data_IF_508961019477
#
_entry.id   IF_508961019477
#
_cell.length_a   1.000
_cell.length_b   1.000
_cell.length_c   1.000
_cell.angle_alpha   90.00
_cell.angle_beta   90.00
_cell.angle_gamma   90.00
#
_symmetry.space_group_name_H-M   'P 1'
#
loop_
_entity.id
_entity.type
_entity.pdbx_description
1 polymer ?
#
# COMPACT_ATOMS: atom_id res chain seq x y z
N UNK A 1 -5.45 -14.78 -10.00
CA UNK A 1 -4.61 -13.57 -9.91
C UNK A 1 -3.72 -13.14 -11.15
N UNK A 2 -2.37 -14.13 -11.44
CA UNK A 2 -1.58 -14.41 -12.50
C UNK A 2 -1.89 -13.76 -13.89
N UNK A 3 -3.38 -14.85 -14.04
CA UNK A 3 -3.65 -14.18 -15.35
C UNK A 3 -4.39 -12.72 -15.43
N UNK A 4 -4.84 -12.16 -13.94
CA UNK A 4 -4.86 -10.84 -14.29
C UNK A 4 -3.98 -10.22 -14.76
N UNK A 5 -2.91 -10.20 -14.10
CA UNK A 5 -1.78 -9.80 -13.68
C UNK A 5 -0.64 -9.46 -15.18
N UNK A 6 -0.97 -10.54 -16.22
CA UNK A 6 -0.19 -10.69 -17.21
C UNK A 6 -1.12 -9.84 -18.08
N UNK A 7 -2.16 -10.10 -18.07
CA UNK A 7 -3.63 -9.11 -18.71
C UNK A 7 -3.19 -7.55 -18.75
N UNK A 8 -2.83 -7.10 -17.77
CA UNK A 8 -2.89 -5.41 -17.55
C UNK A 8 -1.27 -5.03 -17.91
N UNK A 9 -0.41 -5.97 -17.42
CA UNK A 9 0.61 -6.33 -17.57
C UNK A 9 1.32 -5.36 -18.84
N UNK A 10 2.54 -4.20 -19.16
CA UNK A 10 2.93 -4.02 -20.13
C UNK A 10 4.71 -4.28 -19.90
N UNK A 11 5.21 -4.87 -19.71
CA UNK A 11 6.58 -5.79 -19.42
C UNK A 11 7.72 -5.06 -20.22
N UNK A 12 8.73 -4.07 -19.71
CA UNK A 12 9.80 -3.31 -20.37
C UNK A 12 11.06 -4.15 -19.74
N UNK A 13 11.20 -5.04 -19.11
CA UNK A 13 12.53 -5.54 -18.82
C UNK A 13 12.84 -6.53 -18.61
N UNK A 14 11.80 -7.61 -18.98
CA UNK A 14 12.52 -9.13 -19.92
C UNK A 14 11.84 -9.16 -20.92
N UNK A 15 12.43 -9.80 -21.80
CA UNK A 15 11.85 -10.67 -23.31
C UNK A 15 10.62 -10.61 -23.28
N UNK A 16 10.14 -10.01 -24.66
CA UNK A 16 8.45 -10.51 -24.98
C UNK A 16 8.72 -12.20 -25.33
N UNK A 17 7.37 -12.43 -24.58
CA UNK A 17 6.81 -13.61 -24.48
C UNK A 17 7.28 -14.51 -23.54
N UNK A 18 8.55 -13.65 -22.06
CA UNK A 18 8.62 -14.30 -20.98
C UNK A 18 7.07 -15.17 -20.11
N UNK A 19 7.20 -16.31 -19.76
CA UNK A 19 6.64 -17.11 -18.92
C UNK A 19 5.72 -15.88 -18.03
N UNK A 20 4.58 -15.66 -17.22
CA UNK A 20 4.31 -15.15 -16.31
C UNK A 20 3.96 -13.42 -16.78
N UNK A 21 4.48 -13.15 -17.32
CA UNK A 21 4.65 -12.00 -17.99
C UNK A 21 3.65 -11.47 -19.10
N UNK A 22 3.25 -10.09 -18.79
CA UNK A 22 2.51 -9.55 -19.69
C UNK A 22 3.02 -8.18 -20.64
N UNK A 23 2.08 -8.09 -21.98
CA UNK A 23 3.53 -7.20 -22.96
C UNK A 23 2.63 -6.05 -23.74
N UNK A 24 1.00 -6.29 -23.53
CA UNK A 24 0.55 -5.46 -24.33
C UNK A 24 -0.80 -4.92 -23.46
N UNK A 25 -0.46 -5.13 -22.14
CA UNK A 25 -1.37 -4.27 -21.27
C UNK A 25 -0.75 -2.52 -20.93
N UNK A 26 -1.64 -2.22 -20.05
CA UNK A 26 -1.51 -0.59 -20.24
C UNK A 26 -0.38 -0.40 -18.89
N UNK A 27 -0.10 -1.57 -17.85
CA UNK A 27 0.28 -1.17 -16.60
C UNK A 27 2.08 -1.27 -17.21
N UNK A 28 2.50 -0.09 -17.50
CA UNK A 28 4.07 0.07 -17.07
C UNK A 28 4.40 -0.82 -16.55
N UNK A 29 5.78 -2.05 -16.70
CA UNK A 29 6.61 -2.35 -15.52
C UNK A 29 7.67 -2.13 -16.38
N UNK A 30 8.83 -1.63 -15.35
CA UNK A 30 10.05 -1.57 -15.69
C UNK A 30 10.98 -2.06 -14.22
N UNK A 31 12.06 -2.08 -14.79
CA UNK A 31 13.06 -2.56 -13.72
C UNK A 31 14.71 -1.78 -14.34
N UNK A 32 15.20 -1.12 -13.43
CA UNK A 32 16.92 -0.34 -13.89
C UNK A 32 17.58 -2.24 -13.44
N UNK A 33 18.71 -2.25 -15.08
CA UNK A 33 19.84 -2.63 -14.60
C UNK A 33 20.47 -2.63 -13.66
N UNK A 34 21.16 -3.24 -12.57
CA UNK A 34 22.29 -2.99 -11.97
C UNK A 34 23.54 -2.54 -12.48
N UNK A 35 23.82 -1.41 -12.39
CA UNK A 35 25.14 -1.31 -13.42
C UNK A 35 26.31 -2.46 -13.06
N UNK A 36 27.31 -2.95 -13.79
CA UNK A 36 28.08 -3.73 -13.83
C UNK A 36 29.40 -3.65 -13.11
N UNK A 37 29.12 -2.38 -12.67
CA UNK A 37 30.83 -1.59 -11.58
C UNK A 37 29.76 -0.76 -10.62
N UNK A 38 29.69 -1.74 -9.35
CA UNK A 38 28.90 -1.06 -8.50
C UNK A 38 30.70 -0.41 -7.40
N UNK A 39 30.76 1.11 -6.87
CA UNK A 39 32.21 1.41 -6.60
C UNK A 39 31.17 2.01 -5.23
N UNK A 40 30.41 1.91 -4.69
CA UNK A 40 30.10 2.75 -3.55
C UNK A 40 29.55 2.03 -2.55
N UNK A 41 29.04 2.84 -1.52
CA UNK A 41 28.69 1.89 -0.35
C UNK A 41 27.64 1.22 -0.37
N UNK A 42 26.29 1.47 -1.41
CA UNK A 42 25.39 0.84 -1.52
C UNK A 42 25.55 -1.05 -1.87
N UNK A 43 26.60 -0.84 -2.72
CA UNK A 43 26.99 -2.29 -3.04
C UNK A 43 27.75 -2.79 -2.04
N UNK A 44 28.44 -2.51 -1.14
CA UNK A 44 29.02 -2.97 0.27
C UNK A 44 28.18 -3.38 0.79
N UNK A 45 26.78 -2.93 1.44
CA UNK A 45 25.47 -3.00 1.90
C UNK A 45 24.83 -4.45 1.60
N UNK A 46 25.13 -4.91 0.32
CA UNK A 46 24.27 -5.81 -0.53
C UNK A 46 25.40 -6.79 -0.58
N UNK A 47 26.94 -6.42 -1.22
CA UNK A 47 27.59 -7.70 -0.71
C UNK A 47 27.45 -8.20 0.82
N UNK A 48 27.73 -7.54 1.59
CA UNK A 48 26.96 -7.75 3.26
C UNK A 48 26.25 -8.29 3.15
N UNK A 49 25.06 -7.97 2.66
CA UNK A 49 23.81 -8.73 2.78
C UNK A 49 23.65 -10.44 2.38
N UNK A 50 24.70 -9.96 1.00
CA UNK A 50 24.64 -11.38 -0.06
C UNK A 50 25.15 -12.93 1.21
N UNK A 51 26.06 -12.48 1.77
CA UNK A 51 26.89 -13.32 2.96
C UNK A 51 26.01 -14.05 3.63
N UNK A 52 24.77 -13.62 4.45
CA UNK A 52 23.78 -13.84 4.78
C UNK A 52 23.06 -14.81 4.45
N UNK A 53 23.12 -14.86 3.10
CA UNK A 53 22.06 -16.16 2.14
C UNK A 53 23.12 -16.99 1.72
N UNK A 54 24.51 -17.12 2.14
CA UNK A 54 25.44 -17.61 2.01
C UNK A 54 25.65 -17.73 -0.09
N UNK A 55 25.88 -16.55 -0.25
CA UNK A 55 26.52 -16.04 -2.02
C UNK A 55 27.16 -15.12 -1.50
N UNK A 56 28.30 -15.15 -2.71
CA UNK A 56 29.38 -14.22 -3.32
C UNK A 56 29.12 -13.07 -3.44
N UNK A 57 30.08 -12.02 -2.89
CA UNK A 57 29.84 -10.46 -3.82
C UNK A 57 29.62 -10.86 -5.02
N UNK A 58 30.80 -11.97 -5.86
CA UNK A 58 30.47 -11.79 -7.38
C UNK A 58 29.18 -12.18 -7.97
N UNK A 59 28.47 -12.83 -7.06
CA UNK A 59 27.14 -13.51 -7.65
C UNK A 59 25.90 -11.83 -7.18
N UNK A 60 25.91 -11.01 -6.79
CA UNK A 60 25.38 -9.95 -6.56
C UNK A 60 25.01 -9.24 -7.87
N UNK A 61 25.47 -8.87 -8.35
CA UNK A 61 25.27 -7.94 -9.64
C UNK A 61 24.06 -9.07 -10.49
N UNK A 62 24.14 -9.81 -10.85
CA UNK A 62 23.22 -11.58 -11.40
C UNK A 62 22.27 -11.18 -10.62
N UNK A 63 22.10 -11.05 -9.24
CA UNK A 63 21.13 -11.07 -8.51
C UNK A 63 20.41 -10.03 -8.24
N UNK A 64 20.56 -8.58 -8.45
CA UNK A 64 20.25 -7.34 -8.71
C UNK A 64 19.33 -7.26 -9.91
N UNK A 65 19.51 -8.19 -10.67
CA UNK A 65 19.02 -8.40 -12.17
C UNK A 65 17.81 -9.35 -11.70
N UNK A 66 17.90 -10.27 -10.95
CA UNK A 66 16.84 -11.45 -11.24
C UNK A 66 15.46 -11.02 -10.56
N UNK A 67 14.26 -11.47 -11.84
CA UNK A 67 13.23 -11.08 -11.54
C UNK A 67 12.35 -11.47 -10.09
N UNK A 68 12.22 -10.55 -9.27
CA UNK A 68 11.37 -11.27 -8.19
C UNK A 68 9.60 -11.46 -8.62
N UNK A 69 9.42 -10.90 -9.48
CA UNK A 69 7.84 -11.55 -10.28
C UNK A 69 8.12 -12.42 -11.14
N UNK A 70 9.55 -13.18 -11.72
CA UNK A 70 8.95 -14.31 -11.88
C UNK A 70 8.58 -15.53 -11.75
N UNK A 71 7.60 -16.47 -12.93
CA UNK A 71 6.63 -17.20 -12.67
C UNK A 71 7.65 -18.37 -12.31
N UNK A 72 7.43 -18.69 -10.85
CA UNK A 72 8.58 -19.73 -10.24
C UNK A 72 7.48 -20.10 -9.29
N UNK A 73 6.92 -21.98 -8.95
CA UNK A 73 6.55 -22.06 -8.10
C UNK A 73 6.80 -21.65 -6.46
N UNK A 74 8.14 -21.97 -6.34
CA UNK A 74 8.98 -21.53 -5.17
C UNK A 74 9.15 -19.84 -4.80
N UNK A 75 8.43 -19.00 -5.74
CA UNK A 75 9.35 -17.55 -5.63
C UNK A 75 8.59 -17.11 -4.00
N UNK A 76 7.66 -17.47 -3.50
CA UNK A 76 7.00 -17.11 -2.39
C UNK A 76 7.96 -17.16 -0.75
N UNK A 77 8.69 -18.52 -1.20
CA UNK A 77 9.81 -18.71 -0.56
C UNK A 77 11.07 -18.43 -0.57
N UNK A 78 11.21 -17.62 -1.83
CA UNK A 78 12.29 -17.35 -2.77
C UNK A 78 13.26 -16.35 -1.54
N UNK A 79 14.30 -16.48 -0.65
CA UNK A 79 14.98 -15.56 -0.30
C UNK A 79 16.02 -15.12 -0.88
N UNK A 80 16.90 -13.54 -0.67
CA UNK A 80 18.09 -13.25 -1.39
C UNK A 80 17.71 -11.28 -1.79
N UNK A 81 18.93 -11.59 -2.50
CA UNK A 81 18.98 -10.38 -3.04
C UNK A 81 18.17 -10.47 -4.67
N UNK A 82 17.09 -9.10 -4.92
CA UNK A 82 16.68 -8.89 -6.41
C UNK A 82 16.25 -7.67 -7.29
N UNK A 83 16.40 -7.57 -8.28
CA UNK A 83 16.09 -6.23 -8.90
C UNK A 83 14.76 -6.01 -8.48
N UNK A 84 14.05 -4.37 -8.56
CA UNK A 84 13.40 -3.99 -8.00
C UNK A 84 12.61 -3.32 -9.24
N UNK A 85 11.42 -3.94 -9.51
CA UNK A 85 10.17 -3.60 -10.68
C UNK A 85 9.55 -2.41 -9.95
N UNK A 86 9.51 -1.09 -11.14
CA UNK A 86 8.69 -0.28 -10.33
C UNK A 86 7.53 0.16 -11.94
N UNK A 87 6.95 1.10 -11.54
CA UNK A 87 5.88 1.89 -12.68
C UNK A 87 6.22 2.69 -13.26
N UNK A 88 7.13 2.07 -14.37
CA UNK A 88 7.59 3.12 -15.31
C UNK A 88 7.84 2.83 -16.47
N UNK A 89 7.35 3.56 -17.67
CA UNK A 89 7.64 3.21 -18.72
C UNK A 89 9.57 2.91 -19.16
N UNK A 90 9.65 2.30 -20.60
CA UNK A 90 11.09 1.82 -20.93
C UNK A 90 11.92 3.37 -20.73
N UNK A 91 11.83 4.29 -20.91
CA UNK A 91 12.45 5.47 -20.53
C UNK A 91 12.52 6.12 -19.47
N UNK A 92 12.37 5.26 -17.99
CA UNK A 92 11.94 5.37 -16.82
C UNK A 92 11.33 6.30 -16.34
N UNK A 93 10.14 6.92 -16.95
CA UNK A 93 9.12 7.96 -16.75
C UNK A 93 7.97 6.64 -15.97
N UNK A 94 7.90 7.75 -14.95
CA UNK A 94 6.94 7.22 -14.21
C UNK A 94 5.52 7.03 -14.57
N UNK A 95 4.60 5.94 -14.89
CA UNK A 95 3.64 6.08 -15.35
C UNK A 95 2.25 5.59 -13.93
N UNK A 96 1.38 5.96 -14.17
CA UNK A 96 0.10 5.99 -12.99
C UNK A 96 -1.25 5.80 -13.72
N UNK A 97 -2.14 5.48 -12.48
CA UNK A 97 -3.72 5.34 -12.76
C UNK A 97 -3.97 6.80 -13.51
N UNK A 98 -3.50 8.20 -13.49
CA UNK A 98 -3.44 9.55 -14.22
C UNK A 98 -3.11 9.26 -15.26
N UNK A 99 -2.11 8.49 -16.28
CA UNK A 99 -1.88 8.94 -17.08
C UNK A 99 -2.80 7.77 -18.17
N UNK A 100 -3.22 6.78 -17.81
CA UNK A 100 -4.11 5.85 -18.17
C UNK A 100 -5.50 6.47 -18.52
N UNK A 101 -6.14 7.31 -17.50
CA UNK A 101 -7.18 8.17 -17.61
C UNK A 101 -6.98 8.94 -18.33
N UNK A 102 -6.14 10.00 -18.52
CA UNK A 102 -5.70 11.24 -19.50
C UNK A 102 -5.54 10.22 -21.20
N UNK A 103 -4.83 9.29 -21.48
CA UNK A 103 -4.77 8.50 -22.27
C UNK A 103 -6.21 7.91 -22.84
N UNK A 104 -7.09 7.91 -21.93
CA UNK A 104 -8.15 7.34 -21.98
C UNK A 104 -9.33 8.46 -22.67
N UNK A 105 -9.49 9.42 -22.08
CA UNK A 105 -10.14 10.79 -22.72
C UNK A 105 -9.29 11.05 -23.90
N UNK A 106 -8.27 11.44 -23.77
CA UNK A 106 -7.44 11.93 -25.37
C UNK A 106 -7.70 10.85 -26.88
N UNK A 107 -7.67 9.26 -26.26
CA UNK A 107 -8.72 8.50 -26.80
C UNK A 107 -9.86 8.70 -27.51
N UNK A 108 -11.05 9.86 -26.92
CA UNK A 108 -12.17 9.64 -27.19
C UNK A 108 -13.57 8.68 -26.48
N UNK A 109 -12.70 7.95 -25.83
CA UNK A 109 -13.65 7.38 -24.88
C UNK A 109 -14.36 8.13 -23.61
N UNK A 110 -15.96 7.67 -24.09
CA UNK A 110 -16.90 8.57 -23.16
C UNK A 110 -16.81 8.46 -21.55
N UNK A 111 -15.18 9.09 -21.20
CA UNK A 111 -15.09 9.43 -19.98
C UNK A 111 -14.98 10.65 -19.86
N UNK A 112 -15.56 11.20 -18.64
CA UNK A 112 -15.76 12.65 -18.08
C UNK A 112 -14.96 12.86 -16.59
N UNK A 113 -14.09 13.51 -16.36
CA UNK A 113 -13.30 13.61 -15.22
C UNK A 113 -13.55 15.15 -15.00
N UNK A 114 -14.65 15.01 -13.97
CA UNK A 114 -15.05 16.31 -12.95
C UNK A 114 -13.74 16.59 -11.74
N UNK A 115 -12.95 17.26 -11.83
CA UNK A 115 -11.60 17.91 -11.08
C UNK A 115 -12.44 18.80 -9.89
N UNK A 116 -11.70 18.88 -8.70
CA UNK A 116 -11.89 19.62 -7.54
C UNK A 116 -13.68 19.40 -7.04
N UNK A 117 -13.89 18.30 -7.25
CA UNK A 117 -15.27 17.57 -6.91
C UNK A 117 -14.83 16.41 -5.52
N UNK A 118 -15.39 16.81 -4.47
CA UNK A 118 -15.51 16.24 -2.82
C UNK A 118 -16.40 15.33 -3.31
N UNK A 119 -16.31 14.28 -3.27
CA UNK A 119 -17.63 13.52 -3.20
C UNK A 119 -18.11 13.14 -1.61
N UNK A 120 -19.52 13.61 -1.22
CA UNK A 120 -19.78 13.83 -0.07
C UNK A 120 -21.11 12.30 0.79
N UNK A 121 -21.69 11.82 -0.32
CA UNK A 121 -22.05 10.92 0.40
C UNK A 121 -23.01 9.92 -1.36
N UNK A 122 -23.65 8.79 -1.26
CA UNK A 122 -24.56 8.21 -2.37
C UNK A 122 -25.78 8.47 -2.15
N UNK A 123 -26.48 8.57 -3.32
CA UNK A 123 -27.72 9.21 -3.64
C UNK A 123 -28.75 8.17 -2.97
N UNK A 124 -29.82 7.54 -2.60
CA UNK A 124 -30.24 6.64 -2.41
C UNK A 124 -31.94 6.69 -2.76
N UNK A 125 -32.77 5.77 -3.42
CA UNK A 125 -34.12 5.72 -3.47
C UNK A 125 -34.89 4.31 -3.09
N UNK A 126 -35.55 4.49 -3.26
CA UNK A 126 -36.49 3.19 -2.32
C UNK A 126 -37.51 2.35 -3.02
N UNK A 127 -37.30 3.16 -4.64
CA UNK A 127 -38.53 2.79 -6.04
C UNK A 127 -37.49 1.87 -6.51
N UNK A 128 -37.01 1.10 -6.54
CA UNK A 128 -36.17 -0.45 -7.46
C UNK A 128 -36.82 -1.73 -7.42
N UNK A 129 -36.44 -2.66 -8.59
CA UNK A 129 -36.89 -3.86 -7.90
C UNK A 129 -36.38 -4.63 -6.82
N UNK A 130 -37.04 -4.58 -5.79
CA UNK A 130 -36.89 -5.28 -4.83
C UNK A 130 -37.07 -4.31 -3.73
N UNK A 131 -36.91 -5.06 -2.64
CA UNK A 131 -36.87 -4.08 -0.76
C UNK A 131 -35.89 -3.65 -0.54
N UNK A 132 -34.40 -3.68 -1.46
CA UNK A 132 -33.68 -2.68 -1.02
C UNK A 132 -33.02 -1.55 -1.73
N UNK A 133 -32.74 -0.50 -0.70
CA UNK A 133 -32.18 0.53 -1.29
C UNK A 133 -31.45 0.52 -2.48
N UNK A 134 -32.07 1.65 -3.86
CA UNK A 134 -31.13 1.56 -4.70
C UNK A 134 -30.06 3.11 -5.24
N UNK A 135 -29.13 2.81 -5.39
CA UNK A 135 -28.01 4.09 -5.60
C UNK A 135 -28.36 4.69 -6.61
N UNK A 136 -28.24 5.66 -6.79
CA UNK A 136 -29.52 6.63 -8.24
C UNK A 136 -27.87 7.91 -8.18
N UNK A 137 -27.06 8.43 -7.84
CA UNK A 137 -26.19 8.79 -7.86
C UNK A 137 -25.21 9.32 -6.53
N UNK A 138 -24.48 10.39 -6.89
CA UNK A 138 -23.27 10.88 -5.74
C UNK A 138 -24.08 12.63 -5.60
N UNK A 139 -24.10 13.08 -4.20
CA UNK A 139 -23.89 14.34 -3.82
C UNK A 139 -22.09 14.72 -3.82
N UNK A 140 -21.54 15.66 -4.05
CA UNK A 140 -20.57 16.49 -3.98
C UNK A 140 -20.49 18.11 -4.15
N UNK A 141 -19.03 18.15 -3.24
CA UNK A 141 -19.05 19.93 -3.22
C UNK A 141 -17.45 20.36 -4.42
N UNK A 142 -18.25 20.91 -5.30
CA UNK A 142 -17.01 21.48 -6.13
C UNK A 142 -16.48 22.73 -5.92
N UNK A 143 -15.37 22.47 -5.58
CA UNK A 143 -14.31 23.55 -4.69
C UNK A 143 -12.97 22.97 -4.81
N UNK A 144 -11.75 24.05 -4.95
CA UNK A 144 -10.66 23.61 -4.83
C UNK A 144 -10.11 23.23 -3.35
N UNK A 145 -9.09 22.22 -2.91
CA UNK A 145 -8.55 22.36 -1.64
C UNK A 145 -9.68 22.38 -0.58
N UNK A 146 -10.94 21.61 -0.46
CA UNK A 146 -12.05 22.03 0.26
C UNK A 146 -11.90 21.06 1.02
N UNK A 147 -11.31 19.74 1.59
CA UNK A 147 -10.87 18.73 1.87
C UNK A 147 -10.02 19.25 3.45
N UNK A 148 -10.28 18.52 4.22
CA UNK A 148 -9.27 19.25 5.71
C UNK A 148 -7.93 18.52 5.57
N UNK A 149 -8.03 17.49 5.12
CA UNK A 149 -6.38 16.55 4.64
C UNK A 149 -5.58 17.67 3.25
N UNK A 150 -5.91 18.38 2.38
CA UNK A 150 -5.08 19.07 2.13
C UNK A 150 -4.60 20.14 2.54
N UNK A 151 -2.96 20.35 2.65
CA UNK A 151 -2.29 21.23 2.81
C UNK A 151 -2.94 22.77 2.76
N UNK A 152 -3.43 22.90 1.82
CA UNK A 152 -3.97 24.44 0.90
C UNK A 152 -5.32 24.60 1.83
N UNK A 153 -5.81 23.81 2.18
CA UNK A 153 -7.42 23.99 2.95
C UNK A 153 -7.39 25.46 3.85
N UNK A 154 -8.47 25.89 3.04
CA UNK A 154 -9.07 27.66 3.45
C UNK A 154 -10.56 27.03 3.67
N UNK A 155 -11.10 27.26 5.47
CA UNK A 155 -11.87 27.06 6.30
C UNK A 155 -12.96 28.35 5.24
N UNK A 156 -12.78 29.13 4.50
CA UNK A 156 -13.71 30.22 3.72
C UNK A 156 -14.70 29.64 2.84
N UNK A 157 -13.68 28.48 2.10
CA UNK A 157 -14.32 27.91 0.70
C UNK A 157 -14.98 26.63 1.37
N UNK A 158 -16.25 26.80 1.11
CA UNK A 158 -17.86 25.86 1.51
C UNK A 158 -17.47 25.15 0.42
N UNK A 159 -17.35 25.42 -0.93
CA UNK A 159 -17.69 24.67 -1.87
C UNK A 159 -18.63 24.88 -2.65
N UNK A 160 -19.43 24.21 -3.93
CA UNK A 160 -20.68 24.30 -4.34
C UNK A 160 -21.16 22.88 -4.13
N UNK A 161 -22.55 23.23 -3.86
CA UNK A 161 -22.93 21.47 -3.83
C UNK A 161 -23.87 21.34 -4.77
N UNK A 162 -23.35 19.95 -5.25
CA UNK A 162 -23.99 19.44 -6.60
C UNK A 162 -24.09 17.89 -6.64
N UNK A 163 -24.73 17.57 -7.69
CA UNK A 163 -25.37 16.20 -7.80
C UNK A 163 -24.85 15.82 -9.10
N UNK A 164 -24.25 14.39 -9.29
CA UNK A 164 -24.40 13.46 -10.41
C UNK A 164 -25.49 12.22 -10.32
N UNK A 165 -26.39 12.30 -11.04
CA UNK A 165 -27.12 10.73 -11.14
C UNK A 165 -26.15 9.44 -12.12
N UNK A 166 -26.44 8.50 -11.77
CA UNK A 166 -26.36 7.05 -11.87
C UNK A 166 -27.36 6.52 -12.73
N UNK A 167 -27.27 6.06 -13.84
CA UNK A 167 -28.35 5.36 -14.48
C UNK A 167 -28.22 3.74 -14.62
N UNK A 168 -27.16 3.41 -14.12
CA UNK A 168 -26.64 2.16 -14.00
C UNK A 168 -26.26 2.08 -12.37
N UNK A 169 -25.28 2.08 -12.04
CA UNK A 169 -24.54 1.83 -10.80
C UNK A 169 -23.69 3.18 -10.34
N UNK A 170 -23.30 3.30 -9.30
CA UNK A 170 -22.49 4.21 -8.37
C UNK A 170 -21.38 2.92 -7.80
N UNK A 171 -20.04 3.47 -8.55
CA UNK A 171 -18.62 2.51 -8.07
C UNK A 171 -17.94 3.79 -6.95
N UNK A 172 -17.65 3.47 -6.06
CA UNK A 172 -16.56 4.02 -4.83
C UNK A 172 -15.34 3.84 -4.93
N UNK A 173 -14.68 4.49 -5.33
CA UNK A 173 -12.87 4.18 -5.84
C UNK A 173 -12.16 5.41 -4.41
N UNK A 174 -12.74 5.46 -3.37
CA UNK A 174 -12.24 6.63 -2.52
C UNK A 174 -11.03 6.06 -1.96
N UNK A 175 -10.50 5.29 -2.08
CA UNK A 175 -9.31 4.09 -0.94
C UNK A 175 -10.09 4.10 0.17
N UNK A 176 -8.79 3.39 1.23
CA UNK A 176 -9.34 2.74 2.21
C UNK A 176 -9.45 3.94 3.50
N UNK A 177 -9.32 4.79 3.07
CA UNK A 177 -9.93 6.01 3.97
C UNK A 177 -11.19 6.61 3.81
N UNK A 178 -10.76 6.85 2.54
CA UNK A 178 -12.39 8.02 1.80
C UNK A 178 -13.76 6.94 1.93
N UNK A 179 -13.13 6.10 0.95
CA UNK A 179 -14.24 4.57 0.96
C UNK A 179 -14.87 4.50 2.15
N UNK A 180 -14.68 4.16 3.34
CA UNK A 180 -15.48 3.99 4.78
C UNK A 180 -15.87 5.11 5.24
N UNK A 181 -15.83 6.43 4.93
CA UNK A 181 -16.15 7.45 5.44
C UNK A 181 -17.25 8.27 4.35
N UNK A 182 -16.93 7.78 2.90
CA UNK A 182 -18.53 8.37 2.04
C UNK A 182 -19.77 6.69 2.38
N UNK A 183 -19.17 5.53 2.43
CA UNK A 183 -20.48 4.47 3.25
C UNK A 183 -20.94 4.87 4.18
N UNK A 184 -20.06 5.19 5.40
CA UNK A 184 -21.07 5.96 6.08
C UNK A 184 -21.46 6.91 6.40
N UNK A 185 -21.00 8.21 5.97
CA UNK A 185 -21.78 9.54 5.24
C UNK A 185 -22.72 9.60 4.89
N UNK A 186 -23.38 8.15 3.64
CA UNK A 186 -24.60 7.71 3.72
C UNK A 186 -25.42 6.83 3.74
N UNK A 187 -25.24 6.61 5.16
CA UNK A 187 -25.94 5.45 5.99
C UNK A 187 -25.42 4.79 6.13
N UNK A 188 -24.51 3.84 5.38
CA UNK A 188 -24.11 2.11 5.59
C UNK A 188 -22.95 2.16 6.74
N UNK A 189 -22.80 1.68 7.63
CA UNK A 189 -21.67 1.63 8.30
C UNK A 189 -22.44 1.34 9.90
N UNK A 190 -21.54 1.03 11.38
CA UNK A 190 -21.68 1.00 12.35
C UNK A 190 -23.09 1.76 13.23
N UNK A 191 -23.87 1.26 13.22
CA UNK A 191 -25.01 1.51 13.36
C UNK A 191 -25.29 2.89 14.61
N UNK A 192 -24.24 2.15 15.52
CA UNK A 192 -24.16 3.10 16.67
C UNK A 192 -23.30 4.10 16.64
N UNK A 193 -22.17 4.35 15.83
CA UNK A 193 -21.24 5.13 14.81
C UNK A 193 -22.26 6.63 14.29
N UNK A 194 -23.16 5.71 13.60
CA UNK A 194 -23.79 6.86 12.93
C UNK A 194 -25.12 7.69 13.42
N UNK A 195 -25.58 6.68 14.57
CA UNK A 195 -26.48 7.43 15.27
C UNK A 195 -25.84 8.60 15.78
N UNK A 196 -24.54 8.38 16.90
CA UNK A 196 -24.04 9.21 17.08
C UNK A 196 -23.81 10.80 16.63
N UNK A 197 -23.57 10.89 15.31
CA UNK A 197 -23.99 11.99 14.62
C UNK A 197 -25.15 12.35 13.54
N UNK A 198 -26.11 11.46 14.28
CA UNK A 198 -27.45 11.49 13.41
C UNK A 198 -27.79 11.70 12.31
N UNK A 199 -26.74 10.23 11.35
CA UNK A 199 -26.78 9.79 10.15
C UNK A 199 -27.87 8.79 10.18
N UNK A 200 -28.74 9.14 9.52
CA UNK A 200 -29.92 7.85 9.25
C UNK A 200 -29.33 6.62 8.80
N UNK A 201 -29.58 5.35 9.53
CA UNK A 201 -29.03 4.67 8.93
C UNK A 201 -29.86 3.65 7.99
N UNK A 202 -29.09 3.66 6.68
CA UNK A 202 -29.97 3.21 5.93
C UNK A 202 -29.33 1.42 6.13
N UNK A 203 -28.38 0.76 6.23
CA UNK A 203 -27.67 -0.43 6.33
C UNK A 203 -26.87 -0.65 7.79
N UNK A 204 -27.13 -1.28 8.87
CA UNK A 204 -26.05 -1.46 9.68
C UNK A 204 -25.43 -2.87 9.32
N UNK A 205 -24.00 -1.61 9.06
CA UNK A 205 -22.64 -2.84 8.13
C UNK A 205 -21.36 -2.55 9.01
N UNK A 206 -21.41 -3.10 10.44
CA UNK A 206 -20.22 -3.54 11.28
C UNK A 206 -18.88 -3.39 11.00
N UNK A 207 -19.07 -3.94 9.78
CA UNK A 207 -17.24 -3.99 9.25
C UNK A 207 -17.05 -2.89 8.30
N UNK A 208 -17.94 -1.86 8.31
CA UNK A 208 -17.49 -0.70 7.35
C UNK A 208 -16.23 0.22 8.40
N UNK A 209 -15.19 0.25 7.71
CA UNK A 209 -14.03 1.06 8.66
C UNK A 209 -13.28 0.29 9.55
N UNK A 210 -13.55 -0.97 9.89
CA UNK A 210 -12.95 -1.81 10.69
C UNK A 210 -11.86 -2.96 9.62
N UNK A 211 -10.88 -3.62 10.56
CA UNK A 211 -10.22 -4.59 9.40
C UNK A 211 -8.90 -3.81 8.76
N UNK A 212 -8.44 -2.56 9.23
CA UNK A 212 -7.30 -1.77 8.60
C UNK A 212 -6.29 -2.25 8.51
N UNK A 213 -5.51 -2.72 7.88
CA UNK A 213 -4.30 -3.56 7.80
C UNK A 213 -3.52 -2.40 7.05
N UNK A 214 -2.11 -2.62 7.48
CA UNK A 214 -0.75 -1.92 6.70
C UNK A 214 0.48 -2.67 7.11
N UNK A 215 1.47 -2.52 6.23
CA UNK A 215 2.62 -3.15 6.15
C UNK A 215 3.69 -2.08 6.92
N UNK A 216 3.57 -2.92 8.47
CA UNK A 216 4.75 -2.33 9.27
C UNK A 216 6.26 -1.91 8.46
N UNK A 217 6.13 -0.94 8.82
CA UNK A 217 7.68 -0.48 8.26
C UNK A 217 8.30 0.30 9.17
N UNK A 218 10.20 0.23 9.18
CA UNK A 218 10.65 1.09 9.48
C UNK A 218 12.03 1.29 9.41
N UNK A 219 13.11 2.10 9.19
CA UNK A 219 13.98 2.38 8.76
C UNK A 219 14.97 1.76 9.96
N UNK A 220 16.27 1.42 9.73
CA UNK A 220 17.56 1.31 10.33
C UNK A 220 18.55 1.81 9.53
N UNK A 221 19.61 2.64 10.26
CA UNK A 221 20.41 4.12 9.60
C UNK A 221 21.93 3.55 10.23
N UNK A 222 22.42 3.24 8.96
CA UNK A 222 24.19 2.97 9.23
C UNK A 222 24.61 4.52 8.51
N UNK A 223 25.66 4.77 9.45
CA UNK A 223 26.49 5.83 8.80
C UNK A 223 27.67 5.48 8.12
N UNK A 224 28.91 5.54 6.75
CA UNK A 224 29.36 5.23 6.34
C UNK A 224 30.73 6.38 6.34
N UNK A 225 31.96 5.78 6.86
CA UNK A 225 32.84 7.15 6.90
C UNK A 225 33.07 8.17 5.86
N UNK A 226 32.58 7.40 4.40
CA UNK A 226 32.83 8.46 3.38
C UNK A 226 31.41 8.70 2.58
N UNK A 227 31.03 9.82 2.56
CA UNK A 227 29.96 9.98 1.84
C UNK A 227 30.01 9.79 0.17
N UNK A 228 28.60 9.09 -0.46
CA UNK A 228 28.53 9.37 -1.83
C UNK A 228 27.88 8.20 -2.29
N UNK A 229 26.68 8.21 -2.96
CA UNK A 229 26.03 6.72 -3.00
C UNK A 229 25.38 6.66 -3.94
N UNK A 230 25.68 5.79 -4.58
CA UNK A 230 24.63 4.97 -5.72
C UNK A 230 23.55 4.75 -5.12
N UNK A 231 22.70 4.83 -6.28
CA UNK A 231 21.30 4.23 -6.10
C UNK A 231 21.26 2.78 -6.45
N UNK A 232 21.12 1.98 -5.14
CA UNK A 232 20.95 0.18 -5.00
C UNK A 232 19.79 0.29 -5.57
N UNK A 233 19.80 -0.33 -6.99
CA UNK A 233 18.36 -0.50 -8.04
C UNK A 233 17.67 -2.34 -7.21
N UNK A 234 18.02 -2.78 -6.22
CA UNK A 234 17.12 -3.65 -5.82
C UNK A 234 16.49 -3.77 -4.61
N UNK A 235 16.24 -4.97 -4.40
CA UNK A 235 15.25 -5.48 -2.92
C UNK A 235 15.92 -6.75 -2.34
N UNK A 236 15.45 -6.77 -1.37
CA UNK A 236 16.21 -8.06 -0.33
C UNK A 236 14.73 -8.74 0.35
N UNK A 237 14.63 -9.61 0.16
CA UNK A 237 13.36 -10.85 0.65
C UNK A 237 14.02 -11.95 1.50
N UNK A 238 13.58 -11.52 2.55
CA UNK A 238 13.47 -12.50 3.97
C UNK A 238 12.70 -13.10 4.34
N UNK A 239 13.21 -14.48 5.42
CA UNK A 239 11.67 -15.33 6.08
C UNK A 239 12.32 -15.33 6.80
N UNK A 240 12.05 -14.84 8.24
CA UNK A 240 12.19 -14.52 10.05
C UNK A 240 11.65 -16.67 9.99
N UNK A 241 12.52 -16.37 11.71
CA UNK A 241 11.25 -17.17 12.41
C UNK A 241 10.21 -17.61 12.67
N UNK A 242 9.30 -16.05 12.21
CA UNK A 242 8.12 -15.83 12.49
C UNK A 242 7.24 -15.76 11.13
N UNK A 243 7.70 -16.22 10.20
CA UNK A 243 7.23 -16.17 8.88
C UNK A 243 5.95 -17.24 9.22
N UNK A 244 4.79 -16.80 8.62
CA UNK A 244 3.83 -17.63 8.61
C UNK A 244 3.19 -18.32 7.11
N UNK A 245 3.12 -19.31 7.26
CA UNK A 245 3.05 -20.30 5.96
C UNK A 245 3.93 -20.62 5.71
N UNK A 246 4.69 -20.57 5.88
CA UNK A 246 6.94 -20.94 5.59
C UNK A 246 6.67 -19.79 4.28
N UNK A 247 6.46 -18.67 4.43
CA UNK A 247 6.66 -17.75 2.80
C UNK A 247 7.85 -16.54 3.92
N UNK A 248 8.35 -16.29 2.84
CA UNK A 248 9.41 -15.00 3.17
C UNK A 248 8.31 -13.86 3.26
N UNK A 249 8.61 -12.72 4.74
CA UNK A 249 7.88 -12.48 5.50
C UNK A 249 8.25 -10.72 5.62
N UNK A 250 9.63 -10.01 5.54
CA UNK A 250 10.28 -9.00 5.13
C UNK A 250 10.29 -8.73 3.87
N UNK A 251 10.25 -7.67 3.38
CA UNK A 251 10.74 -6.93 2.34
C UNK A 251 11.46 -5.71 2.80
N UNK A 252 13.19 -5.75 1.90
CA UNK A 252 13.64 -4.58 2.51
C UNK A 252 14.51 -4.19 1.35
N UNK A 253 14.17 -2.23 1.52
CA UNK A 253 15.16 -1.61 0.18
C UNK A 253 16.39 -0.99 0.91
N UNK A 254 17.15 -0.80 0.24
CA UNK A 254 18.18 0.44 0.63
C UNK A 254 18.25 1.79 0.23
N UNK A 255 18.32 2.64 1.08
CA UNK A 255 18.66 3.79 0.18
C UNK A 255 19.72 4.96 0.62
N UNK A 256 20.05 5.65 -0.41
CA UNK A 256 21.52 6.58 -0.09
C UNK A 256 21.35 7.97 0.52
N UNK A 257 19.67 7.73 1.00
CA UNK A 257 19.30 8.56 2.17
C UNK A 257 18.72 7.89 3.12
N UNK A 258 18.22 8.73 4.37
CA UNK A 258 17.03 7.93 5.43
C UNK A 258 15.86 8.37 4.67
N UNK A 259 14.95 7.31 4.87
CA UNK A 259 13.54 7.46 4.70
C UNK A 259 12.99 7.03 6.19
N UNK A 260 12.59 8.00 6.58
CA UNK A 260 11.82 7.32 8.29
C UNK A 260 10.24 7.99 8.17
N UNK A 261 9.73 7.52 6.91
CA UNK A 261 8.26 7.65 7.02
C UNK A 261 7.70 8.98 6.78
N UNK A 262 6.19 9.35 6.44
CA UNK A 262 5.79 10.41 6.82
C UNK A 262 5.41 10.97 7.20
N UNK A 263 5.50 12.65 7.35
CA UNK A 263 5.27 13.07 8.61
C UNK A 263 4.39 14.34 7.96
N UNK A 264 3.52 14.41 9.47
CA UNK A 264 2.04 15.68 9.16
C UNK A 264 2.78 16.46 8.46
N UNK A 265 1.82 17.37 7.63
CA UNK A 265 1.85 18.81 6.86
C UNK A 265 2.05 19.80 7.41
N UNK A 266 1.40 19.95 8.65
CA UNK A 266 2.57 21.01 10.04
C UNK A 266 3.65 20.77 10.69
N UNK A 267 4.56 20.13 10.01
CA UNK A 267 5.69 19.79 10.62
C UNK A 267 6.54 20.38 9.68
N UNK A 268 7.38 21.44 10.45
CA UNK A 268 8.42 21.33 9.09
C UNK A 268 9.53 20.63 9.39
N UNK A 269 10.35 20.91 7.94
CA UNK A 269 11.59 20.20 7.73
C UNK A 269 12.49 20.36 8.82
N UNK A 270 12.28 21.80 9.36
CA UNK A 270 12.87 22.24 10.41
C UNK A 270 13.14 21.30 11.99
N UNK A 271 12.19 21.01 11.65
CA UNK A 271 11.77 19.59 13.21
C UNK A 271 12.07 18.27 12.95
N UNK A 272 12.73 17.86 11.66
CA UNK A 272 13.87 16.54 11.25
C UNK A 272 14.94 17.12 11.78
N UNK A 273 16.00 15.48 12.26
CA UNK A 273 17.24 15.61 12.76
C UNK A 273 17.95 15.76 11.16
N UNK A 274 18.77 16.87 11.18
CA UNK A 274 19.61 16.75 9.76
C UNK A 274 20.52 15.35 9.80
N UNK A 275 20.57 14.48 9.35
CA UNK A 275 21.32 12.96 9.10
C UNK A 275 22.56 13.61 9.24
N UNK A 276 23.67 12.68 9.89
CA UNK A 276 25.13 13.25 9.50
C UNK A 276 25.45 13.02 8.24
N UNK A 277 26.33 13.59 7.56
CA UNK A 277 27.32 12.87 6.31
C UNK A 277 27.24 11.24 6.34
N UNK A 278 27.17 10.52 5.62
CA UNK A 278 27.65 9.26 5.62
C UNK A 278 26.49 8.35 5.56
N UNK A 279 25.09 9.26 6.04
CA UNK A 279 23.83 8.33 6.47
C UNK A 279 23.36 7.61 5.28
N UNK A 280 22.83 6.13 5.98
CA UNK A 280 22.57 4.95 4.83
C UNK A 280 21.55 4.94 5.36
N UNK A 281 19.83 4.38 4.46
CA UNK A 281 19.09 3.79 5.46
C UNK A 281 18.90 2.41 4.79
N UNK A 282 18.57 1.65 5.71
CA UNK A 282 17.67 0.39 5.36
C UNK A 282 16.49 0.60 5.70
N UNK A 283 15.62 0.14 5.17
CA UNK A 283 14.21 0.15 5.01
C UNK A 283 13.70 -1.07 5.30
N UNK A 284 13.00 -1.70 6.25
CA UNK A 284 12.48 -2.75 6.69
C UNK A 284 10.77 -3.07 6.85
N UNK A 285 10.05 -4.19 5.86
CA UNK A 285 8.85 -4.03 5.95
C UNK A 285 8.13 -5.06 5.45
N UNK A 286 7.33 -5.58 6.72
CA UNK A 286 6.78 -6.56 7.20
C UNK A 286 6.22 -7.22 6.14
N UNK A 287 5.62 -8.08 5.34
CA UNK A 287 5.14 -8.69 4.25
C UNK A 287 3.27 -8.43 4.20
N UNK A 288 3.33 -9.79 5.48
CA UNK A 288 2.12 -10.51 6.17
C UNK A 288 1.91 -10.08 7.79
N UNK A 289 1.44 -8.93 7.83
CA UNK A 289 1.35 -8.62 8.89
C UNK A 289 0.19 -9.26 9.68
N UNK A 290 -0.06 -9.70 11.21
CA UNK A 290 -0.66 -10.37 10.99
C UNK A 290 -1.93 -9.49 12.48
N UNK A 291 -1.61 -7.97 12.64
CA UNK A 291 -2.76 -7.32 12.96
C UNK A 291 -3.63 -6.56 12.23
N UNK A 292 -5.06 -6.64 12.53
CA UNK A 292 -6.07 -6.32 12.01
C UNK A 292 -7.06 -5.28 12.64
N UNK A 293 -6.70 -5.00 13.73
CA UNK A 293 -7.00 -4.04 14.41
C UNK A 293 -7.43 -2.67 14.69
N UNK A 294 -6.99 -2.54 13.41
CA UNK A 294 -6.87 -0.52 12.50
C UNK A 294 -8.52 -0.56 12.14
N UNK A 295 -8.38 0.96 12.69
CA UNK A 295 -10.33 1.35 12.13
C UNK A 295 -9.69 2.87 11.51
N UNK A 296 -10.94 2.53 10.47
CA UNK A 296 -11.39 4.03 10.15
C UNK A 296 -12.80 4.55 10.51
N UNK A 297 -12.77 5.84 11.40
CA UNK A 297 -14.38 6.30 11.99
C UNK A 297 -14.47 7.15 11.70
N UNK A 298 -15.57 7.83 11.71
CA UNK A 298 -16.26 9.25 11.49
C UNK A 298 -15.79 9.94 12.65
N UNK A 299 -15.37 11.13 12.26
CA UNK A 299 -15.25 12.23 13.74
C UNK A 299 -16.29 13.76 13.84
N UNK A 300 -17.23 13.76 12.72
CA UNK A 300 -18.24 14.12 12.40
C UNK A 300 -19.20 13.47 11.06
N UNK A 301 -20.51 14.03 10.98
CA UNK A 301 -21.06 14.15 9.94
C UNK A 301 -20.72 15.38 8.75
N UNK A 302 -19.44 16.20 8.87
CA UNK A 302 -18.73 17.03 7.73
C UNK A 302 -18.13 16.30 6.96
N UNK A 303 -18.97 16.11 5.30
CA UNK A 303 -17.69 15.01 4.35
C UNK A 303 -16.59 16.04 4.30
N UNK A 304 -16.22 17.46 5.13
CA UNK A 304 -14.72 17.80 4.65
C UNK A 304 -13.90 17.46 5.63
N UNK A 305 -14.24 17.16 7.07
CA UNK A 305 -13.62 16.06 7.82
C UNK A 305 -12.99 15.41 7.78
N UNK A 306 -11.23 15.22 7.84
CA UNK A 306 -10.70 14.20 8.15
C UNK A 306 -11.23 12.78 8.73
N UNK A 307 -11.33 11.60 8.41
CA UNK A 307 -11.78 10.09 9.60
C UNK A 307 -10.59 10.23 10.42
N UNK A 308 -11.24 10.00 11.53
CA UNK A 308 -10.07 9.40 12.39
C UNK A 308 -9.61 8.11 11.96
N UNK A 309 -8.33 8.22 11.99
CA UNK A 309 -7.23 6.33 10.93
C UNK A 309 -6.50 5.92 12.50
N UNK A 310 -7.12 5.09 12.83
CA UNK A 310 -5.97 4.19 13.84
C UNK A 310 -5.92 2.80 13.31
N UNK A 311 -4.41 2.62 12.74
CA UNK A 311 -3.88 1.47 12.74
C UNK A 311 -3.43 0.65 13.60
N UNK A 312 -3.75 0.89 14.87
CA UNK A 312 -3.63 0.10 16.01
C UNK A 312 -2.50 -0.90 15.66
N UNK A 313 -1.10 -0.47 15.68
CA UNK A 313 0.10 -1.43 14.83
C UNK A 313 0.19 -2.17 16.42
N UNK A 314 0.54 -3.82 16.50
CA UNK A 314 1.24 -4.80 17.46
C UNK A 314 -0.24 -5.09 18.59
N UNK A 315 -1.23 -4.50 17.92
CA UNK A 315 -2.30 -4.70 19.34
C UNK A 315 -3.01 -6.18 18.62
N UNK A 316 -2.90 -6.78 17.56
CA UNK A 316 -3.23 -8.00 17.45
C UNK A 316 -2.01 -8.82 16.85
N UNK A 317 -1.77 -10.45 16.86
CA UNK A 317 -0.39 -11.00 16.42
C UNK A 317 0.72 -10.60 16.72
N UNK A 318 0.96 -9.66 18.17
CA UNK A 318 2.26 -9.21 18.46
C UNK A 318 3.32 -9.64 17.76
N UNK A 319 3.33 -10.88 18.78
CA UNK A 319 4.52 -11.63 19.19
C UNK A 319 5.08 -11.99 17.47
N UNK A 320 4.43 -12.29 16.26
CA UNK A 320 4.77 -12.57 14.90
C UNK A 320 5.07 -11.18 14.43
N UNK A 321 4.71 -10.31 14.40
CA UNK A 321 4.98 -9.07 13.85
C UNK A 321 6.11 -8.57 14.25
N UNK A 322 5.96 -8.05 15.92
CA UNK A 322 7.05 -7.53 16.36
C UNK A 322 8.65 -8.68 16.64
N UNK A 323 8.39 -9.93 16.58
CA UNK A 323 9.43 -11.03 16.48
C UNK A 323 10.33 -10.95 15.14
N UNK A 324 9.78 -10.39 14.02
CA UNK A 324 9.88 -10.61 12.90
C UNK A 324 10.65 -9.30 12.68
N UNK A 325 10.17 -8.39 13.02
CA UNK A 325 10.99 -7.00 12.73
C UNK A 325 12.26 -7.11 13.78
N UNK A 326 12.44 -7.51 15.03
CA UNK A 326 13.47 -6.94 15.89
C UNK A 326 13.93 -8.05 15.25
N UNK A 327 14.21 -9.43 14.71
CA UNK A 327 15.17 -10.44 13.85
C UNK A 327 15.68 -9.79 12.80
N UNK A 328 14.56 -8.63 12.17
CA UNK A 328 15.51 -8.18 11.25
C UNK A 328 16.39 -6.70 11.35
N UNK A 329 16.19 -5.90 12.61
CA UNK A 329 16.51 -5.60 13.09
C UNK A 329 17.94 -6.17 13.15
N UNK A 330 18.19 -6.73 13.64
CA UNK A 330 19.35 -7.34 14.42
C UNK A 330 20.48 -8.20 13.43
N UNK A 331 19.23 -8.57 12.32
CA UNK A 331 19.99 -8.46 10.77
C UNK A 331 20.69 -7.75 10.39
N UNK A 332 20.03 -6.63 10.04
CA UNK A 332 20.51 -4.90 9.29
C UNK A 332 21.59 -4.82 10.09
N UNK A 333 21.86 -5.26 11.25
CA UNK A 333 23.02 -4.48 12.22
C UNK A 333 23.91 -5.41 11.90
N UNK A 334 24.03 -6.94 11.72
CA UNK A 334 24.95 -7.52 11.57
C UNK A 334 25.63 -7.67 10.14
N UNK A 335 24.65 -6.66 9.34
CA UNK A 335 25.24 -5.99 7.33
C UNK A 335 26.23 -5.43 7.84
N UNK A 336 25.59 -4.44 8.70
CA UNK A 336 26.11 -3.07 8.97
C UNK A 336 27.59 -3.76 9.35
N UNK A 337 27.74 -4.19 10.19
CA UNK A 337 29.10 -5.11 11.20
C UNK A 337 30.21 -5.42 10.47
N UNK A 338 29.22 -6.01 9.37
CA UNK A 338 30.00 -7.13 8.55
C UNK A 338 30.98 -6.28 7.06
N UNK A 339 30.52 -4.97 6.95
CA UNK A 339 31.24 -4.30 5.83
C UNK A 339 32.37 -3.34 6.55
N UNK A 340 33.53 -4.05 5.78
CA UNK A 340 34.65 -3.42 6.44
C UNK A 340 35.56 -2.53 5.37
N UNK A 341 36.83 -2.35 5.30
CA UNK A 341 37.49 -1.11 4.69
C UNK A 341 37.54 -1.48 3.15
N UNK A 342 37.48 -0.24 2.21
CA UNK A 342 37.47 0.93 2.53
C UNK A 342 36.33 1.35 2.75
N UNK A 343 35.41 0.45 2.58
CA UNK A 343 33.89 1.07 2.72
C UNK A 343 33.70 1.76 4.08
N UNK A 344 33.75 0.36 5.07
CA UNK A 344 33.35 0.71 6.41
C UNK A 344 34.81 0.79 7.34
N UNK A 345 34.18 0.87 8.54
CA UNK A 345 33.19 -0.09 9.48
C UNK A 345 32.33 1.11 9.30
N UNK A 346 30.81 0.55 9.21
CA UNK A 346 29.77 1.51 9.33
C UNK A 346 29.37 1.50 10.81
N UNK A 347 29.22 2.57 11.04
CA UNK A 347 28.14 3.29 12.35
C UNK A 347 26.91 2.77 12.33
N UNK A 348 26.77 1.98 13.13
CA UNK A 348 24.80 2.20 13.17
C UNK A 348 24.19 2.93 14.55
N UNK A 349 23.63 3.93 13.18
CA UNK A 349 23.04 5.08 14.17
C UNK A 349 21.91 4.86 14.81
N UNK A 350 21.19 4.12 14.04
CA UNK A 350 19.00 3.52 14.46
C UNK A 350 18.96 1.96 14.32
N UNK A 351 17.88 1.54 15.04
CA UNK A 351 18.09 2.21 16.37
C UNK A 351 19.19 1.77 16.98
N UNK A 352 19.35 3.14 17.69
CA UNK A 352 20.41 2.84 19.02
C UNK A 352 20.56 1.60 20.29
N UNK A 353 21.83 1.17 19.97
CA UNK A 353 22.02 0.03 20.76
C UNK A 353 23.67 -0.05 21.15
N UNK A 354 24.23 -0.19 22.07
CA UNK A 354 25.41 0.05 22.75
C UNK A 354 26.29 -1.33 22.70
N UNK A 355 25.28 -2.30 23.29
CA UNK A 355 25.81 -3.38 23.96
C UNK A 355 24.78 -4.81 23.01
N UNK A 356 24.81 -4.63 21.72
CA UNK A 356 24.27 -6.05 21.02
C UNK A 356 24.51 -7.65 21.35
N UNK A 357 23.79 -8.40 21.69
CA UNK A 357 24.37 -9.80 22.05
C UNK A 357 25.09 -10.32 20.27
N UNK A 358 25.19 -11.56 20.56
CA UNK A 358 26.18 -12.06 19.41
C UNK A 358 25.31 -12.27 18.34
N UNK A 359 23.99 -11.96 18.36
CA UNK A 359 23.41 -12.13 17.36
C UNK A 359 22.45 -10.52 16.65
N UNK A 360 23.05 -9.32 17.22
CA UNK A 360 22.98 -8.56 16.83
C UNK A 360 21.45 -7.64 17.56
N UNK A 361 20.76 -8.28 18.36
CA UNK A 361 19.85 -7.91 19.06
C UNK A 361 19.74 -6.93 20.52
N UNK A 362 19.70 -5.74 20.75
CA UNK A 362 19.05 -4.87 22.08
C UNK A 362 18.10 -5.53 22.91
N UNK A 363 17.29 -6.36 22.18
CA UNK A 363 16.71 -7.15 23.43
C UNK A 363 15.07 -5.65 23.47
N UNK A 364 14.61 -5.33 24.72
CA UNK A 364 13.41 -4.30 24.83
C UNK A 364 13.73 -2.99 24.11
N UNK A 365 15.25 -2.85 24.06
CA UNK A 365 15.48 -1.44 23.42
C UNK A 365 15.38 -1.60 21.72
N UNK A 366 15.19 -2.74 21.43
CA UNK A 366 14.58 -3.30 19.86
C UNK A 366 13.15 -2.81 19.87
N UNK A 367 12.56 -3.16 20.68
CA UNK A 367 10.95 -3.22 20.79
C UNK A 367 10.59 -1.87 21.51
N UNK A 368 11.00 -1.17 21.88
CA UNK A 368 10.65 0.04 22.24
C UNK A 368 10.52 1.25 21.35
N UNK A 369 12.11 0.96 20.64
CA UNK A 369 12.32 1.97 18.96
C UNK A 369 11.07 1.25 17.88
N UNK A 370 11.21 0.10 17.91
CA UNK A 370 10.16 -0.40 16.91
C UNK A 370 8.94 0.10 16.85
N UNK A 371 8.11 -0.29 18.35
CA UNK A 371 6.87 0.15 18.72
C UNK A 371 7.00 1.94 18.48
N UNK A 372 7.92 2.80 18.72
CA UNK A 372 7.73 4.37 18.38
C UNK A 372 7.71 4.71 17.01
N UNK A 373 8.55 4.40 16.49
CA UNK A 373 9.21 3.98 14.98
C UNK A 373 8.40 3.27 13.64
N UNK A 374 7.58 2.44 13.89
CA UNK A 374 6.98 1.57 12.95
C UNK A 374 5.65 2.67 12.73
N UNK A 375 5.47 2.73 11.34
CA UNK A 375 4.59 3.47 10.19
C UNK A 375 4.45 2.71 9.43
N UNK A 376 3.26 2.99 8.78
CA UNK A 376 2.40 2.40 7.61
C UNK A 376 1.84 3.70 6.59
N UNK A 377 1.97 3.15 5.08
CA UNK A 377 1.74 3.96 4.32
C UNK A 377 1.49 2.90 3.02
N UNK A 378 0.87 1.45 3.74
CA UNK A 378 0.04 0.85 2.28
C UNK A 378 -1.55 0.43 2.73
N UNK A 379 -2.13 1.17 3.61
CA UNK A 379 -3.39 0.78 4.14
C UNK A 379 -4.25 -0.11 2.89
N UNK A 380 -4.72 -0.71 4.23
CA UNK A 380 -6.28 -1.61 2.97
C UNK A 380 -7.24 -2.40 3.55
N UNK A 381 -8.35 -2.58 3.34
CA UNK A 381 -8.95 -3.69 4.18
C UNK A 381 -9.86 -3.21 4.85
N UNK A 382 -10.49 -1.91 4.91
CA UNK A 382 -11.79 -1.29 5.89
C UNK A 382 -13.28 -1.47 4.97
N UNK A 383 -13.36 -1.87 4.17
CA UNK A 383 -14.33 -2.08 3.19
C UNK A 383 -14.49 -3.67 2.64
N UNK A 384 -14.17 -4.66 3.16
CA UNK A 384 -13.52 -6.38 2.81
C UNK A 384 -14.53 -6.73 2.20
N UNK A 385 -14.55 -7.66 1.03
CA UNK A 385 -15.29 -8.62 0.58
C UNK A 385 -14.82 -9.96 1.67
N UNK A 386 -16.04 -10.64 2.20
CA UNK A 386 -15.82 -11.97 2.85
C UNK A 386 -17.40 -12.29 2.23
N UNK A 387 -17.63 -13.96 2.93
CA UNK A 387 -18.55 -15.07 2.90
C UNK A 387 -19.75 -14.23 3.47
N UNK A 388 -20.74 -14.68 3.36
CA UNK A 388 -21.88 -14.76 3.06
C UNK A 388 -22.76 -14.59 4.76
N UNK A 389 -21.78 -15.64 5.26
CA UNK A 389 -22.12 -16.15 6.79
C UNK A 389 -20.90 -15.03 7.40
N UNK A 390 -20.17 -14.25 6.83
CA UNK A 390 -19.12 -12.98 8.06
C UNK A 390 -20.22 -12.06 8.05
N UNK A 391 -20.40 -11.71 9.36
CA UNK A 391 -20.80 -10.52 9.99
C UNK A 391 -20.32 -9.37 9.66
N UNK A 392 -19.11 -9.24 9.28
CA UNK A 392 -18.42 -8.19 8.80
C UNK A 392 -17.71 -7.92 7.44
N UNK A 393 -18.47 -8.62 6.37
CA UNK A 393 -18.14 -8.44 5.22
C UNK A 393 -19.19 -7.56 4.84
N UNK A 394 -18.49 -6.79 4.44
CA UNK A 394 -18.77 -5.22 3.45
C UNK A 394 -18.92 -5.72 2.37
N UNK A 395 -18.68 -6.15 1.25
CA UNK A 395 -18.67 -6.48 0.30
C UNK A 395 -19.17 -7.80 -0.29
N UNK A 396 -20.00 -8.38 -0.99
CA UNK A 396 -19.85 -9.66 -1.97
C UNK A 396 -18.45 -9.91 -2.16
N UNK A 397 -18.54 -10.88 -3.51
CA UNK A 397 -17.49 -11.44 -4.01
C UNK A 397 -17.33 -11.06 -5.38
N UNK A 398 -18.84 -9.84 -6.28
CA UNK A 398 -18.87 -9.46 -7.30
C UNK A 398 -18.45 -7.61 -6.91
N UNK A 399 -18.08 -7.63 -5.57
CA UNK A 399 -17.91 -5.89 -5.41
C UNK A 399 -19.25 -5.31 -4.76
N UNK A 400 -20.09 -6.03 -5.13
CA UNK A 400 -21.56 -5.52 -4.75
C UNK A 400 -21.43 -4.90 -2.82
N UNK A 401 -21.64 -3.61 -2.51
CA UNK A 401 -21.99 -3.54 -1.49
C UNK A 401 -23.71 -3.59 -0.80
N UNK A 402 -23.07 -4.66 0.52
CA UNK A 402 -24.59 -5.52 0.89
C UNK A 402 -24.85 -5.04 1.50
N UNK A 403 -26.84 -5.12 1.39
CA UNK A 403 -27.91 -4.52 2.09
C UNK A 403 -28.23 -3.32 1.01
N UNK A 404 -27.67 -3.39 0.24
CA UNK A 404 -28.20 -2.10 -1.03
C UNK A 404 -28.17 -2.75 -2.66
N UNK A 405 -28.25 -2.10 -3.54
CA UNK A 405 -28.50 -2.32 -5.22
C UNK A 405 -28.05 -1.16 -5.87
N UNK A 406 -27.11 -1.69 -6.98
CA UNK A 406 -26.13 -0.44 -7.65
C UNK A 406 -25.37 0.15 -7.16
N UNK A 407 -24.59 -0.24 -6.53
CA UNK A 407 -23.45 0.42 -5.40
C UNK A 407 -22.29 -0.23 -5.70
N UNK A 408 -21.08 -0.36 -5.75
CA UNK A 408 -20.40 -1.36 -5.49
C UNK A 408 -18.68 -0.23 -5.08
N UNK A 409 -17.61 -1.18 -4.48
CA UNK A 409 -16.70 -0.67 -3.98
C UNK A 409 -15.77 -1.29 -5.40
N UNK A 410 -14.58 -0.80 -5.33
CA UNK A 410 -13.41 -1.22 -6.08
C UNK A 410 -11.92 -0.09 -5.77
N UNK A 411 -11.54 -0.89 -5.26
CA UNK A 411 -9.93 -0.02 -4.50
C UNK A 411 -9.28 -0.74 -3.48
N UNK A 412 -8.13 -0.05 -2.73
CA UNK A 412 -7.70 -1.02 -1.67
C UNK A 412 -8.43 -1.30 -0.66
N UNK A 413 -9.62 -0.91 -0.51
CA UNK A 413 -10.74 -1.06 1.05
C UNK A 413 -11.03 -2.45 0.94
N UNK A 414 -10.97 -2.82 -0.35
CA UNK A 414 -11.88 -4.61 -0.72
C UNK A 414 -10.98 -5.44 -0.22
N UNK A 415 -9.49 -5.43 0.10
CA UNK A 415 -9.33 -6.67 0.45
C UNK A 415 -9.35 -7.45 1.89
N UNK A 416 -9.65 -8.81 1.76
CA UNK A 416 -9.85 -9.17 2.89
C UNK A 416 -8.84 -9.14 4.10
N UNK A 417 -7.60 -9.65 3.36
CA UNK A 417 -6.14 -9.50 3.98
C UNK A 417 -5.44 -8.51 2.87
N UNK A 418 -4.35 -7.42 3.21
CA UNK A 418 -3.28 -7.31 2.75
C UNK A 418 -2.47 -8.12 1.65
N UNK A 419 -2.26 -7.55 0.61
CA UNK A 419 -2.06 -9.04 -0.26
C UNK A 419 -0.36 -8.63 -0.30
N UNK A 420 0.51 -8.41 0.76
CA UNK A 420 1.78 -8.13 0.75
C UNK A 420 2.23 -6.56 0.26
N UNK A 421 3.58 -6.85 -0.16
CA UNK A 421 4.54 -5.68 -0.42
C UNK A 421 4.71 -5.94 -2.00
N UNK A 422 4.42 -4.32 -2.67
CA UNK A 422 3.43 -3.57 -2.30
C UNK A 422 2.28 -3.69 -2.59
N UNK A 423 1.25 -3.10 -2.04
CA UNK A 423 -0.19 -3.17 -2.56
C UNK A 423 -0.83 -2.64 -4.27
N UNK A 424 0.05 -2.14 -4.48
CA UNK A 424 -0.03 -1.13 -5.74
C UNK A 424 -0.76 -1.62 -7.05
N UNK A 425 0.36 -2.85 -7.23
CA UNK A 425 -0.24 -4.01 -8.23
C UNK A 425 -1.27 -4.79 -8.12
N UNK A 426 -1.29 -5.13 -6.91
CA UNK A 426 -2.86 -5.97 -6.48
C UNK A 426 -3.90 -5.11 -6.55
N UNK A 427 -4.23 -3.53 -6.53
CA UNK A 427 -4.91 -2.84 -6.77
C UNK A 427 -5.15 -2.43 -7.89
N UNK A 428 -4.40 -2.36 -9.10
CA UNK A 428 -4.77 -2.25 -9.82
C UNK A 428 -5.40 -3.65 -10.71
N UNK A 429 -4.97 -4.92 -10.22
CA UNK A 429 -5.70 -6.36 -10.35
C UNK A 429 -7.16 -6.23 -9.87
N UNK A 430 -7.54 -5.57 -8.99
CA UNK A 430 -8.87 -5.14 -8.33
C UNK A 430 -9.30 -4.78 -9.14
N UNK A 431 -9.50 -3.49 -9.54
CA UNK A 431 -9.28 -2.66 -10.66
C UNK A 431 -9.99 -3.59 -11.88
N UNK A 432 -9.27 -4.00 -12.36
CA UNK A 432 -9.54 -4.73 -13.60
C UNK A 432 -10.06 -5.87 -13.17
N UNK A 433 -10.15 -7.24 -12.25
CA UNK A 433 -11.46 -7.76 -12.19
C UNK A 433 -12.71 -7.10 -11.69
N UNK A 434 -12.74 -5.91 -10.98
CA UNK A 434 -14.54 -5.33 -10.93
C UNK A 434 -14.44 -4.87 -12.09
N UNK A 435 -14.02 -4.38 -13.09
CA UNK A 435 -14.40 -3.50 -14.43
C UNK A 435 -14.73 -5.25 -15.48
N UNK A 436 -14.40 -6.18 -15.11
CA UNK A 436 -14.80 -7.73 -15.74
C UNK A 436 -16.08 -8.11 -14.77
N UNK A 437 -16.07 -7.58 -13.57
CA UNK A 437 -17.40 -8.13 -13.03
C UNK A 437 -18.69 -7.45 -13.75
N UNK A 438 -18.41 -5.82 -13.47
CA UNK A 438 -19.26 -4.74 -14.08
C UNK A 438 -19.79 -5.30 -15.60
N UNK A 439 -18.89 -5.56 -16.43
CA UNK A 439 -19.63 -5.84 -17.92
C UNK A 439 -19.72 -7.62 -17.60
N UNK A 440 -19.62 -7.95 -16.92
CA UNK A 440 -20.65 -9.47 -17.06
C UNK A 440 -21.87 -8.96 -16.39
N UNK A 441 -22.12 -8.41 -15.67
CA UNK A 441 -23.00 -7.52 -15.08
C UNK A 441 -24.18 -6.95 -15.83
N UNK A 442 -23.45 -6.08 -16.81
CA UNK A 442 -24.27 -5.34 -17.71
C UNK A 442 -24.69 -6.22 -18.64
N UNK A 443 -23.92 -7.22 -19.43
CA UNK A 443 -25.11 -7.81 -20.41
C UNK A 443 -25.59 -9.33 -19.76
N UNK A 444 -25.77 -9.61 -18.56
CA UNK A 444 -27.03 -10.23 -17.86
C UNK A 444 -28.11 -9.67 -17.86
N UNK A 445 -27.77 -7.95 -17.59
CA UNK A 445 -29.19 -6.85 -17.13
C UNK A 445 -30.19 -7.09 -18.39
N UNK A 446 -30.82 -8.29 -17.94
CA UNK A 446 -32.62 -8.15 -18.67
C UNK A 446 -32.97 -6.55 -17.71
N UNK A 447 -33.85 -5.78 -18.63
CA UNK A 447 -34.39 -4.48 -18.01
C UNK A 447 -35.14 -4.55 -16.75
N UNK A 448 -34.47 -4.26 -15.59
CA UNK A 448 -35.42 -3.57 -14.44
C UNK A 448 -35.11 -2.67 -14.39
#
# INVERSE_FOLDING_TARGET
>A
MRNIFTRIEHNNYVPKGTAGHGFDGFFQTNMAKAPSTLQDPGLSAYNAAATTFNKSSSQVTAMLNADPNALDPNRDQAVGIFGLPSHQRSNGQRYSSRDYILETISAKYPLTLAMNSLATKVLFNNTGCGTKPRATGVAYLEGKSIYKADARFNANNKGTQKQATARKEVIISGGTFNTPQILMLSGIGPADQLKQFKIPVLVDSPGVGQNLQDNQEIPTVGQFPKGGYGSGGGCIMRKTPYAVNDERDIFIMQFPNVFRGFWPSNQTNAALPSDPAGSYGISLVKMHPQNKAGTVKLISADPQDMPEINFNLFAEGKDVDMGAMKDTVAWARRVYASIKAPTGPVKVLEPPCSNPDANGSCGKTDEDWITAQTFGHHPTSTAAIGADNDPRAVLDSRFNVRGVTGLRVVDASTFPKIPGVFPVVATFMVGQKGSDVILEDAKKASAC
#
